data_IF_441610781857
#
_entry.id   IF_441610781857
#
_cell.length_a   1.000
_cell.length_b   1.000
_cell.length_c   1.000
_cell.angle_alpha   90.00
_cell.angle_beta   90.00
_cell.angle_gamma   90.00
#
_symmetry.space_group_name_H-M   'P 1'
#
loop_
_entity.id
_entity.type
_entity.pdbx_description
1 polymer ?
#
# COMPACT_ATOMS: atom_id res chain seq x y z
N UNK A 1 48.66 13.90 -18.88
CA UNK A 1 49.04 12.83 -16.82
C UNK A 1 47.54 11.78 -16.76
N UNK A 2 47.81 10.14 -16.85
CA UNK A 2 47.10 9.78 -17.38
C UNK A 2 46.93 9.52 -15.52
N UNK A 3 45.69 8.80 -15.05
CA UNK A 3 45.22 8.37 -13.91
C UNK A 3 45.03 6.67 -14.35
N UNK A 4 45.84 5.70 -13.11
CA UNK A 4 45.57 4.35 -13.37
C UNK A 4 44.37 4.20 -12.60
N UNK A 5 43.90 3.22 -13.06
CA UNK A 5 42.45 2.12 -12.20
C UNK A 5 41.36 2.25 -13.26
N UNK A 6 41.31 2.19 -14.12
CA UNK A 6 40.15 1.51 -15.18
C UNK A 6 40.02 -0.36 -14.82
N UNK A 7 39.56 -0.78 -14.12
CA UNK A 7 38.94 -2.61 -13.98
C UNK A 7 37.44 -2.50 -14.23
N UNK A 8 37.22 -3.74 -14.77
CA UNK A 8 36.76 -4.06 -16.15
C UNK A 8 35.14 -3.89 -15.67
N UNK A 9 34.01 -3.70 -17.08
CA UNK A 9 33.20 -3.57 -17.27
C UNK A 9 32.04 -4.54 -16.79
N UNK A 10 30.89 -3.99 -15.85
CA UNK A 10 29.70 -4.68 -15.56
C UNK A 10 29.20 -5.27 -16.70
N UNK A 11 28.42 -6.46 -16.81
CA UNK A 11 28.18 -6.98 -17.92
C UNK A 11 26.45 -5.99 -18.26
N UNK A 12 26.94 -5.98 -19.74
CA UNK A 12 25.66 -4.92 -20.08
C UNK A 12 24.44 -6.18 -20.11
N UNK A 13 23.41 -5.01 -19.15
CA UNK A 13 22.26 -6.24 -18.78
C UNK A 13 21.02 -6.16 -17.68
N UNK A 14 22.00 -5.08 -16.79
CA UNK A 14 21.10 -4.41 -15.45
C UNK A 14 20.90 -2.99 -15.65
N UNK A 15 19.61 -2.61 -15.50
CA UNK A 15 19.34 -1.09 -15.50
C UNK A 15 19.61 -0.53 -14.32
N UNK A 16 20.99 -0.37 -14.37
CA UNK A 16 21.70 0.23 -13.52
C UNK A 16 22.08 2.11 -14.35
N UNK A 17 21.72 2.87 -13.31
CA UNK A 17 21.81 4.16 -14.02
C UNK A 17 22.19 5.57 -12.86
N UNK A 18 23.48 5.78 -13.35
CA UNK A 18 23.65 6.63 -12.82
C UNK A 18 23.36 8.10 -12.56
N UNK A 19 22.43 8.60 -11.83
CA UNK A 19 21.84 9.28 -12.01
C UNK A 19 22.44 11.01 -11.61
N UNK A 20 22.25 12.08 -12.25
CA UNK A 20 22.80 13.60 -11.75
C UNK A 20 22.56 14.40 -10.51
N UNK A 21 23.59 15.03 -10.07
CA UNK A 21 23.35 15.35 -8.62
C UNK A 21 22.57 16.49 -7.68
N UNK A 22 21.47 16.68 -8.58
CA UNK A 22 20.61 17.48 -8.07
C UNK A 22 19.52 16.55 -7.40
N UNK A 23 19.28 15.30 -7.42
CA UNK A 23 17.87 14.45 -7.05
C UNK A 23 19.06 13.91 -5.45
N UNK A 24 19.66 14.44 -4.77
CA UNK A 24 20.29 13.70 -3.67
C UNK A 24 19.32 14.19 -2.00
N UNK A 25 18.02 14.19 -2.42
CA UNK A 25 17.74 14.70 -0.80
C UNK A 25 17.06 12.90 -0.22
N UNK A 26 17.43 11.84 -0.57
CA UNK A 26 17.31 10.71 -0.31
C UNK A 26 18.39 9.69 -0.10
N UNK A 27 19.14 10.19 -0.77
CA UNK A 27 20.49 9.28 -1.63
C UNK A 27 21.79 9.75 -1.37
N UNK A 28 21.74 9.75 -0.10
CA UNK A 28 23.56 9.83 0.72
C UNK A 28 24.21 11.12 0.52
N UNK A 29 25.34 11.03 1.28
CA UNK A 29 26.10 12.23 1.82
C UNK A 29 26.40 12.85 0.74
N UNK A 30 26.44 14.21 0.16
CA UNK A 30 27.03 14.98 -0.52
C UNK A 30 28.89 14.51 -0.84
N UNK A 31 28.95 14.24 -2.56
CA UNK A 31 30.41 13.88 -2.76
C UNK A 31 30.54 12.37 -3.10
N UNK A 32 29.85 11.05 -2.39
CA UNK A 32 29.56 9.98 -3.11
C UNK A 32 28.61 9.72 -3.96
N UNK A 33 29.28 8.67 -5.25
CA UNK A 33 28.41 8.32 -6.01
C UNK A 33 27.42 7.21 -5.73
N UNK A 34 26.26 7.05 -5.47
CA UNK A 34 25.32 5.78 -5.26
C UNK A 34 24.85 5.36 -6.64
N UNK A 35 24.33 4.26 -6.56
CA UNK A 35 24.02 3.25 -7.09
C UNK A 35 22.78 3.34 -6.63
N UNK A 36 21.86 3.43 -7.98
CA UNK A 36 20.23 3.04 -7.89
C UNK A 36 20.25 1.86 -8.56
N UNK A 37 19.63 0.82 -8.00
CA UNK A 37 18.62 -0.56 -8.50
C UNK A 37 17.83 -0.75 -8.81
N UNK A 38 16.89 -0.79 -10.24
CA UNK A 38 15.36 -0.40 -10.00
C UNK A 38 14.97 -1.99 -10.04
N UNK A 39 14.47 -2.17 -9.07
CA UNK A 39 13.37 -3.52 -9.12
C UNK A 39 12.29 -3.31 -10.21
N UNK A 40 11.91 -4.13 -10.69
CA UNK A 40 10.37 -4.56 -11.53
C UNK A 40 9.39 -4.52 -10.86
N UNK A 41 8.28 -5.03 -11.60
CA UNK A 41 6.80 -4.48 -11.11
C UNK A 41 6.69 -5.81 -10.20
N UNK A 42 7.39 -6.88 -10.19
CA UNK A 42 7.10 -8.40 -9.18
C UNK A 42 7.89 -8.00 -8.33
N UNK A 43 9.52 -7.52 -8.10
CA UNK A 43 10.09 -7.20 -7.42
C UNK A 43 10.19 -6.36 -6.14
N UNK A 44 9.30 -5.37 -6.57
CA UNK A 44 8.59 -4.48 -5.61
C UNK A 44 7.72 -4.67 -4.99
N UNK A 45 6.95 -5.89 -5.17
CA UNK A 45 5.67 -6.41 -4.66
C UNK A 45 6.31 -7.72 -3.74
N UNK A 46 6.63 -8.86 -3.93
CA UNK A 46 6.91 -9.49 -3.58
C UNK A 46 8.41 -9.95 -2.64
N UNK A 47 8.25 -10.23 -1.36
CA UNK A 47 8.74 -10.27 -0.50
C UNK A 47 10.30 -11.48 -0.67
N UNK A 48 10.15 -12.24 -1.23
CA UNK A 48 11.16 -13.23 -1.35
C UNK A 48 12.44 -12.70 -2.63
N UNK A 49 11.71 -11.68 -3.62
CA UNK A 49 12.14 -10.95 -5.02
C UNK A 49 12.85 -10.08 -4.35
N UNK A 50 12.06 -9.02 -3.37
CA UNK A 50 12.67 -8.06 -3.01
C UNK A 50 14.32 -8.46 -2.18
N UNK A 51 13.86 -9.47 -1.08
CA UNK A 51 15.41 -10.31 -0.39
C UNK A 51 16.07 -10.38 -1.54
N UNK A 52 15.98 -11.63 -2.55
CA UNK A 52 16.53 -12.13 -3.00
C UNK A 52 17.90 -11.05 -3.78
N UNK A 53 16.93 -9.50 -4.49
CA UNK A 53 17.56 -8.64 -4.50
C UNK A 53 18.32 -7.76 -4.19
N UNK A 54 17.94 -7.57 -2.76
CA UNK A 54 18.53 -7.36 -1.71
C UNK A 54 20.31 -8.04 -1.31
N UNK A 55 20.16 -9.10 -1.65
CA UNK A 55 20.85 -9.96 -1.14
C UNK A 55 22.05 -9.93 -2.89
N UNK A 56 21.54 -10.20 -3.83
CA UNK A 56 22.65 -10.53 -5.57
C UNK A 56 23.04 -9.02 -5.55
N UNK A 57 22.60 -7.76 -4.83
CA UNK A 57 23.30 -6.36 -5.65
C UNK A 57 24.01 -6.18 -4.07
N UNK A 58 23.74 -6.82 -3.15
CA UNK A 58 24.52 -5.97 -2.49
C UNK A 58 23.67 -4.49 -1.35
N UNK A 59 22.42 -4.38 -1.68
CA UNK A 59 21.64 -3.20 -1.51
C UNK A 59 22.26 -2.48 0.02
N UNK A 60 22.12 -1.51 -0.19
CA UNK A 60 23.06 -1.07 1.27
C UNK A 60 21.91 -0.15 1.72
N UNK A 61 20.91 0.34 1.43
CA UNK A 61 19.55 0.83 1.79
C UNK A 61 18.21 0.69 0.97
N UNK A 62 17.21 0.48 1.61
CA UNK A 62 16.14 0.17 0.98
C UNK A 62 14.76 0.68 2.06
N UNK A 63 13.88 1.48 0.93
CA UNK A 63 12.66 2.14 1.49
C UNK A 63 11.50 1.00 1.02
N UNK A 64 10.74 0.96 2.43
CA UNK A 64 9.94 -0.38 1.68
C UNK A 64 8.26 -0.09 2.98
N UNK A 65 7.32 -0.82 2.75
CA UNK A 65 6.27 -0.59 3.90
C UNK A 65 6.50 -1.68 4.96
N UNK A 66 5.93 -1.31 6.32
CA UNK A 66 6.08 -2.86 6.66
C UNK A 66 5.87 -3.79 6.75
N UNK A 67 4.70 -3.85 5.67
CA UNK A 67 4.10 -5.19 5.45
C UNK A 67 4.97 -6.12 5.06
N UNK A 68 5.74 -5.55 3.88
CA UNK A 68 6.32 -6.03 2.55
C UNK A 68 7.50 -6.73 3.67
N UNK A 69 7.81 -5.71 4.45
CA UNK A 69 9.39 -5.86 5.46
C UNK A 69 8.87 -7.00 6.87
N UNK A 70 7.42 -7.35 7.42
CA UNK A 70 7.32 -8.39 8.22
C UNK A 70 7.43 -9.30 7.42
N UNK A 71 6.99 -10.06 6.26
CA UNK A 71 7.28 -11.33 5.43
C UNK A 71 8.72 -11.45 5.67
N UNK A 72 9.68 -10.65 5.15
CA UNK A 72 11.11 -10.91 4.99
C UNK A 72 11.95 -11.24 5.73
N UNK A 73 11.27 -10.39 7.33
CA UNK A 73 11.87 -10.64 8.17
C UNK A 73 11.58 -11.76 9.06
N UNK A 74 10.64 -12.27 8.96
CA UNK A 74 10.19 -13.75 9.05
C UNK A 74 10.69 -14.70 8.22
N UNK A 75 11.25 -15.04 6.81
CA UNK A 75 11.13 -15.87 6.39
C UNK A 75 13.31 -15.78 5.50
N UNK A 76 13.52 -14.20 5.41
CA UNK A 76 14.52 -14.36 4.55
C UNK A 76 15.47 -12.81 5.88
N UNK A 77 15.72 -12.97 7.11
CA UNK A 77 15.90 -11.80 8.12
C UNK A 77 17.50 -11.32 7.28
N UNK A 78 18.47 -12.40 6.56
CA UNK A 78 19.41 -12.33 6.47
C UNK A 78 19.84 -10.97 5.50
N UNK A 79 18.58 -11.15 4.36
CA UNK A 79 18.56 -10.39 3.25
C UNK A 79 18.35 -8.45 4.13
N UNK A 80 17.57 -8.74 5.22
CA UNK A 80 17.59 -7.06 5.98
C UNK A 80 18.68 -7.02 6.66
N UNK A 81 19.78 -8.03 7.23
CA UNK A 81 20.72 -7.62 7.87
C UNK A 81 22.37 -7.51 7.30
N UNK A 82 22.20 -7.36 6.18
CA UNK A 82 22.59 -6.86 4.97
C UNK A 82 22.72 -5.38 4.59
N UNK A 83 21.40 -4.99 4.85
CA UNK A 83 21.44 -3.48 4.63
C UNK A 83 22.20 -2.75 5.69
N UNK A 84 22.52 -1.14 5.31
CA UNK A 84 23.10 -0.01 6.17
C UNK A 84 22.04 0.64 6.95
N UNK A 85 20.73 0.46 6.19
CA UNK A 85 20.00 1.15 6.13
C UNK A 85 18.51 0.56 5.56
N UNK A 86 17.28 0.30 6.59
CA UNK A 86 16.48 0.01 5.93
C UNK A 86 15.05 1.31 6.73
N UNK A 87 14.69 1.91 6.19
CA UNK A 87 13.30 2.71 6.18
C UNK A 87 11.65 2.34 5.77
N UNK A 88 11.23 2.02 6.73
CA UNK A 88 10.08 1.82 6.67
C UNK A 88 8.92 2.69 6.84
N UNK A 89 8.28 2.90 5.83
CA UNK A 89 7.15 4.37 5.58
C UNK A 89 5.98 3.69 4.87
N UNK A 90 4.40 4.46 4.30
CA UNK A 90 3.89 4.35 4.05
C UNK A 90 2.47 3.85 4.83
N UNK A 91 2.69 2.87 5.43
CA UNK A 91 1.90 2.16 6.54
C UNK A 91 2.28 2.66 7.73
N UNK A 92 1.18 2.07 8.84
CA UNK A 92 1.46 2.10 10.42
C UNK A 92 2.72 1.38 10.45
N UNK A 93 3.96 1.69 11.51
CA UNK A 93 4.81 0.65 12.03
C UNK A 93 4.10 -0.03 13.04
N UNK A 94 3.95 -1.00 13.57
CA UNK A 94 3.44 -1.97 14.62
C UNK A 94 5.13 -2.01 15.42
N UNK A 95 4.41 -2.20 16.81
CA UNK A 95 5.36 -2.53 18.03
C UNK A 95 6.01 -4.07 18.06
N UNK A 96 5.09 -5.01 17.58
CA UNK A 96 5.66 -6.50 17.13
C UNK A 96 6.33 -6.54 16.12
N UNK A 97 6.45 -5.73 15.35
CA UNK A 97 7.33 -5.71 14.06
C UNK A 97 8.73 -4.60 14.26
N UNK A 98 8.34 -3.71 14.50
CA UNK A 98 9.49 -3.10 15.16
C UNK A 98 10.83 -4.24 16.47
N UNK A 99 10.28 -4.68 17.23
CA UNK A 99 10.57 -5.63 17.72
C UNK A 99 11.40 -6.92 17.17
N UNK A 100 10.29 -7.35 15.99
CA UNK A 100 11.32 -8.29 15.69
C UNK A 100 12.30 -8.00 14.82
N UNK A 101 12.14 -7.21 13.78
CA UNK A 101 13.42 -6.27 13.33
C UNK A 101 14.60 -5.87 14.20
N UNK A 102 14.76 -5.16 15.42
CA UNK A 102 15.76 -4.93 16.01
C UNK A 102 16.57 -6.68 16.88
N UNK A 103 15.63 -7.48 17.39
CA UNK A 103 16.32 -9.14 17.29
C UNK A 103 16.68 -8.94 16.20
N UNK A 104 16.51 -9.53 15.09
CA UNK A 104 17.22 -9.66 13.56
C UNK A 104 18.21 -8.52 13.41
N UNK A 105 18.15 -7.52 13.34
CA UNK A 105 19.73 -6.63 13.13
C UNK A 105 20.41 -6.55 13.77
N UNK A 106 20.43 -6.22 15.29
CA UNK A 106 20.70 -5.79 16.08
C UNK A 106 21.03 -4.51 16.45
N UNK A 107 21.21 -3.40 17.89
CA UNK A 107 21.75 -2.91 18.49
C UNK A 107 21.57 -1.51 17.73
N UNK A 108 20.18 -0.82 17.05
CA UNK A 108 20.34 0.75 16.29
C UNK A 108 20.74 1.68 17.56
N UNK A 109 22.00 2.09 17.00
CA UNK A 109 22.49 3.30 17.91
C UNK A 109 22.54 4.30 17.13
N UNK A 110 22.65 5.77 17.68
CA UNK A 110 22.70 7.00 17.19
C UNK A 110 23.93 7.50 15.65
N UNK A 111 24.89 6.27 15.62
CA UNK A 111 26.09 6.21 15.21
C UNK A 111 26.19 5.58 13.66
N UNK A 112 27.36 5.19 13.58
CA UNK A 112 27.69 5.21 12.07
C UNK A 112 27.65 3.41 11.70
N UNK A 113 26.66 2.93 12.13
CA UNK A 113 26.13 1.20 12.07
C UNK A 113 24.76 1.27 11.53
N UNK A 114 23.98 -0.01 11.36
CA UNK A 114 22.60 0.23 10.54
C UNK A 114 21.80 0.92 11.31
N UNK A 115 21.16 1.07 10.38
CA UNK A 115 19.95 1.79 10.81
C UNK A 115 18.66 1.50 10.39
N UNK A 116 17.68 1.05 11.39
CA UNK A 116 16.18 0.81 11.14
C UNK A 116 15.28 2.12 11.74
N UNK A 117 14.72 2.95 10.90
CA UNK A 117 13.72 4.09 10.40
C UNK A 117 12.77 3.91 10.48
N UNK A 118 11.59 4.28 10.71
CA UNK A 118 10.08 4.60 10.51
C UNK A 118 10.33 6.20 9.83
N UNK A 119 9.33 6.35 9.04
CA UNK A 119 9.31 7.94 8.18
C UNK A 119 8.03 7.66 7.61
N UNK A 120 7.37 9.43 7.75
CA UNK A 120 6.29 9.36 7.94
C UNK A 120 6.37 11.16 7.20
N UNK A 121 4.81 11.26 6.40
CA UNK A 121 4.64 12.49 5.71
C UNK A 121 3.45 11.98 4.67
N UNK A 122 3.21 12.63 3.90
CA UNK A 122 2.20 13.01 2.67
C UNK A 122 2.68 13.24 1.13
N UNK A 123 1.74 12.96 0.31
CA UNK A 123 2.11 13.01 -0.72
C UNK A 123 2.26 14.80 -1.36
N UNK A 124 1.25 15.42 -0.86
CA UNK A 124 1.12 16.77 -0.36
C UNK A 124 2.16 17.77 -0.05
N UNK A 125 3.40 16.88 0.39
CA UNK A 125 4.74 17.07 1.41
C UNK A 125 5.87 16.97 0.53
N UNK A 126 5.86 16.53 -1.08
CA UNK A 126 6.75 15.75 -1.59
C UNK A 126 7.33 14.20 -0.76
N UNK A 127 6.21 13.67 -0.06
CA UNK A 127 7.09 12.49 0.42
C UNK A 127 6.76 12.32 2.00
N UNK A 128 8.42 12.32 2.43
CA UNK A 128 8.15 11.88 4.22
C UNK A 128 8.78 13.56 4.48
N UNK A 129 8.28 13.67 5.74
CA UNK A 129 8.95 15.04 6.53
C UNK A 129 9.83 14.44 8.08
N UNK A 130 8.90 13.37 8.46
CA UNK A 130 9.36 13.11 9.89
C UNK A 130 10.33 11.97 9.61
N UNK A 131 10.93 11.74 10.89
CA UNK A 131 11.85 10.37 10.53
C UNK A 131 12.71 10.32 11.68
N UNK A 132 12.09 8.87 12.59
CA UNK A 132 13.56 8.61 13.67
C UNK A 132 13.33 6.98 13.60
N UNK A 133 14.61 6.55 14.70
CA UNK A 133 14.63 5.35 14.49
C UNK A 133 13.55 4.20 15.47
N UNK A 134 13.83 3.50 14.72
CA UNK A 134 12.59 2.31 15.75
C UNK A 134 13.15 2.22 17.06
N UNK A 135 12.09 2.29 17.87
CA UNK A 135 12.14 2.19 19.44
C UNK A 135 11.01 1.64 20.24
N UNK A 136 11.40 0.50 20.28
CA UNK A 136 10.09 -0.02 21.49
C UNK A 136 9.98 0.15 22.88
N UNK A 137 8.70 0.18 23.47
CA UNK A 137 7.28 -0.54 22.81
C UNK A 137 6.48 0.36 21.66
N UNK A 138 6.83 1.65 21.45
CA UNK A 138 6.12 2.73 21.10
C UNK A 138 6.72 2.55 19.92
N UNK A 139 5.73 2.31 18.32
CA UNK A 139 6.48 3.09 16.98
C UNK A 139 6.68 4.63 17.25
N UNK A 140 7.42 5.10 17.43
CA UNK A 140 7.48 6.89 17.05
C UNK A 140 7.83 6.91 15.87
N UNK A 141 7.31 8.36 15.18
CA UNK A 141 7.56 8.59 13.73
C UNK A 141 8.83 9.37 13.65
N UNK A 142 9.57 9.83 15.29
CA UNK A 142 10.24 10.75 15.34
C UNK A 142 11.11 11.95 15.01
N UNK A 143 11.47 13.02 14.46
CA UNK A 143 11.86 14.54 13.93
C UNK A 143 11.58 14.87 12.79
N UNK A 144 11.20 15.67 13.01
CA UNK A 144 10.97 16.69 11.60
C UNK A 144 12.69 16.45 10.90
N UNK A 145 12.45 16.40 9.67
CA UNK A 145 14.05 16.14 8.83
C UNK A 145 14.48 17.35 8.74
N UNK A 146 15.74 18.05 8.22
CA UNK A 146 16.34 18.85 7.99
C UNK A 146 15.03 19.98 7.20
N UNK A 147 14.41 20.92 7.39
CA UNK A 147 13.85 22.00 6.10
C UNK A 147 12.80 21.68 6.78
N UNK A 148 12.00 20.43 7.70
CA UNK A 148 10.76 20.35 7.53
C UNK A 148 10.60 21.19 8.28
N UNK A 149 9.03 21.59 8.34
CA UNK A 149 8.12 22.35 9.24
C UNK A 149 7.21 21.83 9.89
N UNK A 150 7.00 21.62 11.10
CA UNK A 150 6.13 20.52 11.45
C UNK A 150 5.00 21.00 13.04
N UNK A 151 3.77 21.47 12.48
CA UNK A 151 2.95 21.65 13.73
C UNK A 151 2.35 20.88 14.18
N UNK A 152 1.88 20.77 15.66
CA UNK A 152 0.71 20.48 15.89
C UNK A 152 -0.31 21.55 16.85
N UNK A 153 -1.64 22.13 16.01
CA UNK A 153 -2.39 22.90 17.08
C UNK A 153 -3.88 21.94 16.95
N UNK A 154 -4.25 23.60 17.70
CA UNK A 154 -5.40 23.13 18.30
C UNK A 154 -7.12 23.53 17.53
N UNK A 155 -8.08 23.51 17.66
CA UNK A 155 -9.09 23.76 16.80
C UNK A 155 -8.78 25.55 16.66
N UNK A 156 -8.39 26.13 17.35
CA UNK A 156 -7.93 28.02 17.52
C UNK A 156 -7.10 28.01 16.37
N UNK A 157 -6.09 26.96 16.03
CA UNK A 157 -4.76 27.19 15.32
C UNK A 157 -3.62 27.31 16.15
N UNK A 158 -3.69 27.31 17.83
CA UNK A 158 -2.85 27.34 18.53
C UNK A 158 -1.75 26.60 19.04
N UNK A 159 -0.19 26.30 19.10
CA UNK A 159 0.56 25.15 19.37
C UNK A 159 -0.16 24.70 20.67
N UNK A 160 -0.33 23.31 20.07
CA UNK A 160 -0.26 22.41 21.48
C UNK A 160 1.35 22.14 22.40
N UNK A 161 1.15 22.24 23.45
CA UNK A 161 2.15 21.40 24.61
C UNK A 161 2.85 20.28 24.32
N UNK A 162 4.24 19.54 24.35
CA UNK A 162 4.68 18.04 25.11
C UNK A 162 3.18 17.76 25.47
N UNK A 163 3.18 15.98 25.39
CA UNK A 163 2.06 15.42 25.68
C UNK A 163 0.43 15.54 25.19
N UNK A 164 0.26 16.56 24.51
CA UNK A 164 -1.25 17.34 24.46
C UNK A 164 -1.28 16.68 22.72
N UNK A 165 -2.58 16.33 22.91
CA UNK A 165 -2.76 16.12 21.01
C UNK A 165 -3.50 17.05 20.59
N UNK A 166 -3.03 17.08 19.30
CA UNK A 166 -2.97 18.40 18.36
C UNK A 166 -3.37 17.73 16.82
N UNK A 167 -4.18 18.47 16.05
CA UNK A 167 -4.08 18.24 14.58
C UNK A 167 -2.74 18.90 13.88
N UNK A 168 -2.19 17.14 13.45
CA UNK A 168 -0.72 17.92 12.08
C UNK A 168 -0.87 18.66 11.32
N UNK A 169 -0.14 19.92 11.25
CA UNK A 169 0.01 20.52 9.97
C UNK A 169 1.41 20.89 9.41
N UNK A 170 1.55 20.60 8.32
CA UNK A 170 3.00 20.60 7.53
C UNK A 170 3.40 22.24 6.40
N UNK A 171 4.61 22.76 6.74
CA UNK A 171 4.63 24.02 6.87
C UNK A 171 6.12 23.90 5.46
N UNK A 172 6.78 24.43 4.91
CA UNK A 172 7.83 25.25 4.55
C UNK A 172 8.03 24.71 2.47
N UNK A 173 8.95 24.84 2.14
CA UNK A 173 9.40 24.77 0.43
C UNK A 173 9.15 22.89 0.14
N UNK A 174 8.76 22.50 0.98
CA UNK A 174 8.56 20.68 0.85
C UNK A 174 7.07 20.95 0.21
N UNK A 175 6.20 21.50 0.86
CA UNK A 175 4.88 21.77 0.42
C UNK A 175 4.44 21.86 -1.08
N UNK A 176 3.23 20.76 -1.97
CA UNK A 176 3.39 20.49 -3.25
C UNK A 176 2.63 22.20 -3.61
N UNK A 177 2.59 22.32 -4.81
CA UNK A 177 1.27 23.66 -5.46
C UNK A 177 0.31 23.33 -4.93
N UNK A 178 -0.74 22.77 -5.48
CA UNK A 178 -2.01 21.81 -4.53
C UNK A 178 -2.83 20.62 -5.22
N UNK A 179 -3.94 20.53 -5.38
CA UNK A 179 -4.57 19.58 -5.99
C UNK A 179 -4.76 20.16 -7.47
N UNK A 180 -4.50 19.18 -8.46
CA UNK A 180 -4.34 19.06 -9.79
C UNK A 180 -5.98 19.89 -10.42
N UNK A 181 -6.03 20.76 -11.21
CA UNK A 181 -7.92 20.95 -11.46
C UNK A 181 -9.13 21.12 -9.86
N UNK A 182 -8.18 21.12 -9.33
CA UNK A 182 -9.84 21.34 -7.56
C UNK A 182 -9.09 22.01 -6.82
N UNK A 183 -9.06 22.95 -7.43
CA UNK A 183 -9.27 24.52 -6.33
C UNK A 183 -9.74 24.36 -5.09
N UNK A 184 -11.13 24.32 -5.36
CA UNK A 184 -11.81 24.20 -3.51
C UNK A 184 -10.80 23.13 -2.74
N UNK A 185 -10.96 22.15 -3.27
CA UNK A 185 -10.08 21.49 -2.16
C UNK A 185 -9.13 21.73 -2.07
N UNK A 186 -7.96 22.74 -2.85
CA UNK A 186 -6.79 22.61 -2.62
C UNK A 186 -6.77 23.85 -0.94
N UNK A 187 -7.57 24.81 -1.30
CA UNK A 187 -7.98 25.85 -0.43
C UNK A 187 -8.39 25.28 0.93
N UNK A 188 -8.98 24.17 0.97
CA UNK A 188 -9.24 23.59 1.90
C UNK A 188 -8.18 22.69 2.80
N UNK A 189 -7.40 22.25 2.14
CA UNK A 189 -6.16 21.57 2.31
C UNK A 189 -4.98 22.45 2.75
N UNK A 190 -4.52 23.61 1.64
CA UNK A 190 -3.47 24.74 2.09
C UNK A 190 -4.23 25.80 2.32
N UNK A 191 -3.94 26.07 3.74
CA UNK A 191 -4.59 27.00 4.35
C UNK A 191 -3.23 28.03 4.79
N UNK A 192 -3.83 29.19 5.13
CA UNK A 192 -2.78 30.50 5.67
C UNK A 192 -2.09 29.78 6.96
N UNK A 193 -0.71 29.56 6.88
CA UNK A 193 0.25 29.64 7.89
C UNK A 193 0.06 31.45 9.07
N UNK A 194 -0.27 31.18 9.81
CA UNK A 194 0.20 32.52 10.62
C UNK A 194 1.68 32.73 11.52
N UNK A 195 2.41 31.52 11.44
CA UNK A 195 3.93 31.81 12.07
C UNK A 195 4.06 32.21 11.01
N UNK A 196 4.18 32.24 10.07
CA UNK A 196 5.59 32.42 9.16
C UNK A 196 5.71 34.17 8.93
N UNK A 197 6.85 34.84 8.89
CA UNK A 197 7.21 35.76 8.25
C UNK A 197 7.38 36.39 7.03
N UNK A 198 7.14 35.52 6.20
CA UNK A 198 7.11 35.48 4.99
C UNK A 198 5.33 35.29 4.61
N UNK A 199 4.91 36.53 3.52
CA UNK A 199 3.88 36.89 3.20
C UNK A 199 3.16 35.83 2.16
N UNK A 200 2.04 34.75 2.54
CA UNK A 200 1.12 33.82 1.65
C UNK A 200 1.44 32.99 1.77
N UNK A 201 2.82 32.39 3.29
CA UNK A 201 2.97 31.02 3.59
C UNK A 201 1.55 30.43 3.59
N UNK A 202 1.63 28.95 3.46
CA UNK A 202 0.83 27.97 3.74
C UNK A 202 1.25 26.82 4.85
N UNK A 203 -0.04 26.37 5.50
CA UNK A 203 0.22 25.02 6.22
C UNK A 203 -0.42 24.47 4.86
N UNK A 204 -0.44 22.62 5.07
CA UNK A 204 -1.06 21.69 4.98
C UNK A 204 -1.54 20.99 5.81
N UNK A 205 -2.75 20.89 5.61
CA UNK A 205 -3.99 20.06 6.92
C UNK A 205 -3.56 18.85 6.66
N UNK A 206 -3.07 18.06 7.39
CA UNK A 206 -2.94 16.51 7.54
C UNK A 206 -4.47 15.81 7.45
N UNK A 207 -5.23 16.39 8.52
CA UNK A 207 -5.65 15.24 9.05
C UNK A 207 -5.69 14.36 9.77
N UNK A 208 -4.03 14.24 10.06
CA UNK A 208 -3.44 13.32 11.33
C UNK A 208 -3.72 14.37 12.37
N UNK A 209 -3.95 13.06 13.51
CA UNK A 209 -3.90 14.06 14.52
C UNK A 209 -2.39 12.94 15.37
N UNK A 210 -1.53 13.95 16.34
CA UNK A 210 -0.34 13.36 16.89
C UNK A 210 -0.10 13.94 17.95
N UNK A 211 0.51 13.75 19.00
CA UNK A 211 1.05 14.60 20.11
C UNK A 211 2.89 14.72 19.95
N UNK A 212 3.72 15.50 20.32
CA UNK A 212 5.20 15.39 20.81
C UNK A 212 4.93 14.87 22.29
N UNK A 213 6.01 13.88 21.95
CA UNK A 213 6.84 13.36 23.27
C UNK A 213 7.60 14.49 24.26
N UNK A 214 7.49 14.33 25.28
CA UNK A 214 8.79 15.49 26.33
C UNK A 214 10.02 15.32 25.45
N UNK A 215 10.34 14.57 25.28
CA UNK A 215 11.78 14.38 24.58
C UNK A 215 11.52 14.48 23.00
N UNK A 216 10.71 15.14 22.59
CA UNK A 216 10.38 15.87 20.98
C UNK A 216 10.35 14.98 19.94
N UNK A 217 10.07 13.75 20.21
CA UNK A 217 9.35 12.79 19.16
C UNK A 217 8.25 13.06 19.21
N UNK A 218 7.69 12.54 17.77
CA UNK A 218 6.19 12.99 16.98
C UNK A 218 5.51 11.52 17.40
N UNK A 219 4.63 11.26 18.27
CA UNK A 219 3.80 9.87 18.48
C UNK A 219 2.30 10.11 17.87
N UNK A 220 2.06 9.32 16.59
CA UNK A 220 0.66 9.16 16.01
C UNK A 220 -0.61 8.75 17.18
N UNK A 221 -1.47 9.42 16.70
CA UNK A 221 -2.40 9.21 17.54
C UNK A 221 -3.67 8.33 16.81
N UNK A 222 -4.05 9.11 15.67
CA UNK A 222 -4.78 8.32 14.60
C UNK A 222 -5.32 9.71 13.46
N UNK A 223 -6.48 9.62 12.81
CA UNK A 223 -7.09 10.53 12.55
C UNK A 223 -8.55 11.37 12.63
N UNK A 224 -8.22 12.49 12.10
CA UNK A 224 -9.39 13.30 12.11
C UNK A 224 -10.69 13.06 10.90
N UNK A 225 -10.48 12.37 10.13
CA UNK A 225 -11.17 11.54 8.74
C UNK A 225 -11.24 10.09 8.69
N UNK A 226 -11.76 9.68 7.61
CA UNK A 226 -12.02 8.39 7.22
C UNK A 226 -10.84 7.71 6.46
N UNK A 227 -9.75 8.31 5.84
CA UNK A 227 -8.60 7.82 5.65
C UNK A 227 -8.18 7.04 6.16
N UNK A 228 -7.60 5.81 5.36
CA UNK A 228 -7.35 4.56 6.14
C UNK A 228 -5.85 4.27 4.91
N UNK A 229 -4.74 3.60 5.28
CA UNK A 229 -3.70 3.02 5.25
C UNK A 229 -3.59 1.22 4.88
N UNK A 230 -3.90 0.93 3.55
CA UNK A 230 -4.08 -0.41 3.31
C UNK A 230 -2.64 -0.79 2.30
N UNK A 231 -2.15 -1.82 2.82
CA UNK A 231 -1.22 -2.30 2.07
C UNK A 231 -0.28 -1.20 1.35
N UNK A 232 -0.03 -0.45 1.95
CA UNK A 232 0.81 0.94 1.46
C UNK A 232 -0.33 2.24 1.06
N UNK A 233 -1.18 1.88 0.30
CA UNK A 233 -1.84 2.61 -0.59
C UNK A 233 -2.67 3.40 0.85
N UNK A 234 -2.94 4.97 0.57
CA UNK A 234 -3.79 5.71 1.00
C UNK A 234 -4.96 5.02 0.13
N UNK A 235 -6.27 4.77 1.22
CA UNK A 235 -7.43 4.53 0.42
C UNK A 235 -8.31 5.56 1.72
N UNK A 236 -9.50 5.98 0.76
CA UNK A 236 -10.91 7.52 1.25
C UNK A 236 -11.63 6.09 1.13
N UNK A 237 -11.90 5.85 2.38
CA UNK A 237 -13.40 4.90 2.96
C UNK A 237 -14.54 5.62 2.08
N UNK A 238 -14.10 6.99 1.66
CA UNK A 238 -15.80 7.54 1.35
C UNK A 238 -15.94 7.50 -0.14
N UNK A 239 -14.66 6.58 -1.15
CA UNK A 239 -14.16 6.55 -2.45
C UNK A 239 -14.89 5.12 -2.52
N UNK A 240 -14.57 4.20 -1.71
CA UNK A 240 -15.23 2.68 -1.73
C UNK A 240 -16.78 3.13 -1.28
N UNK A 241 -17.11 3.33 -0.25
CA UNK A 241 -18.44 3.39 -0.08
C UNK A 241 -19.22 4.21 -0.85
N UNK A 242 -18.79 5.28 -1.82
CA UNK A 242 -19.13 5.86 -3.08
C UNK A 242 -19.22 4.77 -4.09
N UNK A 243 -18.47 3.85 -4.57
CA UNK A 243 -18.47 2.83 -5.67
C UNK A 243 -19.38 1.80 -5.15
N UNK A 244 -19.50 1.10 -3.72
CA UNK A 244 -20.29 0.02 -4.12
C UNK A 244 -21.63 0.66 -3.31
N UNK A 245 -21.94 1.68 -3.05
CA UNK A 245 -23.25 2.33 -3.00
C UNK A 245 -23.68 2.70 -4.66
N UNK A 246 -22.49 2.93 -5.72
CA UNK A 246 -23.17 2.68 -7.13
C UNK A 246 -23.42 2.05 -8.23
N UNK A 247 -23.46 0.57 -7.07
CA UNK A 247 -23.40 -1.10 -7.51
C UNK A 247 -24.86 -0.74 -7.61
N UNK A 248 -25.69 -1.42 -8.62
CA UNK A 248 -27.27 -2.06 -8.98
C UNK A 248 -27.62 -2.64 -7.33
N UNK A 249 -29.01 -1.99 -7.12
CA UNK A 249 -30.09 -2.76 -6.06
C UNK A 249 -29.19 -2.28 -4.87
N UNK A 250 -28.02 -1.60 -4.70
CA UNK A 250 -27.16 -0.91 -2.94
C UNK A 250 -28.34 0.04 -2.65
N UNK A 251 -28.64 0.02 -1.29
CA UNK A 251 -29.30 1.02 -0.79
C UNK A 251 -28.49 1.72 0.34
N UNK A 252 -27.45 1.31 0.92
CA UNK A 252 -26.21 1.67 1.33
C UNK A 252 -25.51 1.03 1.55
N UNK A 253 -23.96 1.53 2.18
CA UNK A 253 -23.13 1.14 1.63
C UNK A 253 -21.53 1.64 2.84
N UNK A 254 -20.93 0.95 3.52
CA UNK A 254 -20.32 1.60 4.48
C UNK A 254 -18.67 0.65 4.45
N UNK A 255 -17.43 1.63 4.77
CA UNK A 255 -16.64 0.77 4.16
C UNK A 255 -15.59 0.60 5.79
N UNK A 256 -14.65 -0.20 6.39
CA UNK A 256 -13.96 -0.23 7.46
C UNK A 256 -12.72 -1.11 7.08
N UNK A 257 -12.34 -0.74 8.23
CA UNK A 257 -10.75 -1.50 8.06
C UNK A 257 -10.83 -2.71 9.49
N UNK A 258 -10.01 -3.52 8.96
CA UNK A 258 -9.72 -4.42 10.18
C UNK A 258 -8.81 -5.31 9.96
N UNK A 259 -7.61 -5.10 11.22
CA UNK A 259 -6.50 -5.96 11.72
C UNK A 259 -6.72 -7.51 11.74
N UNK A 260 -6.30 -8.08 10.93
CA UNK A 260 -5.91 -9.43 10.79
C UNK A 260 -4.41 -10.05 10.90
N UNK A 261 -4.04 -10.78 11.62
CA UNK A 261 -2.48 -11.63 11.66
C UNK A 261 -1.66 -10.36 11.65
N UNK A 262 -2.06 -9.10 11.40
CA UNK A 262 -0.99 -7.86 11.85
C UNK A 262 -1.09 -7.14 10.58
N UNK A 263 -1.75 -7.62 9.58
CA UNK A 263 -1.77 -6.51 8.52
C UNK A 263 -3.55 -5.98 8.78
N UNK A 264 -3.59 -4.84 7.89
CA UNK A 264 -4.58 -4.20 7.71
C UNK A 264 -5.58 -4.37 6.61
N UNK A 265 -6.50 -5.06 6.61
CA UNK A 265 -7.37 -5.51 5.27
C UNK A 265 -8.62 -4.57 5.26
N UNK A 266 -9.13 -4.37 4.32
CA UNK A 266 -10.82 -3.51 3.79
C UNK A 266 -11.62 -4.28 3.95
N UNK A 267 -12.80 -3.77 4.84
CA UNK A 267 -13.96 -4.74 4.26
C UNK A 267 -15.53 -3.86 3.98
N UNK A 268 -16.25 -4.09 2.83
CA UNK A 268 -16.93 -3.53 2.37
C UNK A 268 -18.42 -3.94 2.93
N UNK A 269 -19.77 -3.42 3.98
CA UNK A 269 -20.76 -3.64 3.77
C UNK A 269 -21.74 -2.61 2.65
N UNK A 270 -22.52 -3.91 2.44
CA UNK A 270 -23.80 -3.59 1.73
C UNK A 270 -25.23 -3.91 2.36
N UNK A 271 -26.06 -2.69 2.22
CA UNK A 271 -27.55 -3.34 2.98
C UNK A 271 -28.47 -2.97 1.25
N UNK A 272 -29.09 -4.05 0.59
CA UNK A 272 -29.79 -4.06 -0.34
C UNK A 272 -31.35 -3.46 -0.01
N UNK A 273 -31.28 -3.01 -1.44
CA UNK A 273 -32.84 -2.19 -1.89
C UNK A 273 -34.08 -3.20 -1.14
N UNK A 274 -33.87 -4.61 -1.82
CA UNK A 274 -34.77 -5.59 -1.33
C UNK A 274 -34.07 -6.38 -1.13
N UNK A 275 -34.63 -6.60 0.19
CA UNK A 275 -34.41 -7.87 1.59
C UNK A 275 -33.75 -9.08 0.39
N UNK A 276 -32.19 -9.65 0.70
CA UNK A 276 -31.85 -10.53 0.36
C UNK A 276 -32.82 -11.96 1.07
N UNK A 277 -33.23 -13.07 0.48
CA UNK A 277 -33.73 -13.98 1.44
C UNK A 277 -32.82 -15.31 1.79
N UNK A 278 -32.18 -15.12 3.08
CA UNK A 278 -31.22 -16.36 3.02
C UNK A 278 -29.49 -15.83 2.21
N UNK A 279 -28.85 -17.40 2.80
CA UNK A 279 -27.52 -16.57 2.67
C UNK A 279 -27.05 -16.81 1.51
N UNK A 280 -27.88 -17.39 0.62
CA UNK A 280 -27.22 -17.72 -0.69
C UNK A 280 -27.73 -16.50 -2.05
N UNK A 281 -28.96 -16.20 -1.47
CA UNK A 281 -29.18 -14.81 -2.13
C UNK A 281 -28.22 -13.68 -1.90
N UNK A 282 -27.51 -13.81 -0.12
CA UNK A 282 -26.94 -12.46 0.35
C UNK A 282 -25.31 -12.48 -0.93
N UNK A 283 -25.12 -14.24 -0.72
CA UNK A 283 -23.94 -14.42 -1.32
C UNK A 283 -23.71 -13.88 -2.81
N UNK A 284 -24.98 -14.11 -3.92
CA UNK A 284 -25.04 -13.96 -5.02
C UNK A 284 -25.19 -12.10 -5.04
N UNK A 285 -25.49 -11.35 -4.46
CA UNK A 285 -25.66 -10.21 -4.27
C UNK A 285 -24.54 -9.42 -4.30
N UNK A 286 -23.96 -10.21 -2.81
CA UNK A 286 -22.06 -9.62 -2.67
C UNK A 286 -21.66 -9.91 -3.65
N UNK A 287 -21.67 -10.77 -4.64
CA UNK A 287 -20.93 -11.18 -5.69
C UNK A 287 -20.66 -10.16 -6.55
N UNK A 288 -22.36 -9.90 -7.23
CA UNK A 288 -22.60 -8.96 -7.93
C UNK A 288 -22.01 -7.39 -7.90
N UNK A 289 -22.79 -6.93 -6.50
CA UNK A 289 -21.47 -5.72 -6.30
C UNK A 289 -20.51 -5.91 -6.30
N UNK A 290 -19.55 -6.92 -5.89
CA UNK A 290 -18.25 -7.03 -5.90
C UNK A 290 -17.75 -6.79 -7.41
N UNK A 291 -18.00 -7.59 -8.18
CA UNK A 291 -18.18 -7.54 -10.27
C UNK A 291 -18.11 -6.33 -10.36
N UNK A 292 -19.10 -5.05 -10.19
CA UNK A 292 -19.29 -4.03 -10.51
C UNK A 292 -18.09 -2.94 -10.09
N UNK A 293 -17.81 -3.00 -8.85
CA UNK A 293 -17.03 -2.27 -8.15
C UNK A 293 -15.89 -2.54 -8.62
N UNK A 294 -15.35 -3.16 -8.95
CA UNK A 294 -14.51 -3.94 -10.01
C UNK A 294 -13.89 -3.35 -11.11
N UNK A 295 -15.47 -2.78 -12.16
CA UNK A 295 -14.57 -2.26 -12.96
C UNK A 295 -14.49 -0.38 -12.65
N UNK A 296 -14.59 -0.10 -11.51
CA UNK A 296 -14.54 1.27 -10.98
C UNK A 296 -13.36 1.76 -10.36
N UNK A 297 -13.51 0.84 -9.26
CA UNK A 297 -11.76 0.77 -8.12
C UNK A 297 -10.67 -0.10 -8.52
N UNK A 298 -9.52 0.91 -8.30
CA UNK A 298 -8.23 0.24 -8.65
C UNK A 298 -8.69 -0.83 -7.34
N UNK A 299 -7.19 -1.77 -8.28
CA UNK A 299 -7.54 -3.39 -7.26
C UNK A 299 -6.97 -3.24 -5.88
N UNK A 300 -6.24 -2.23 -5.85
CA UNK A 300 -5.74 -1.72 -4.28
C UNK A 300 -7.28 -1.52 -3.10
N UNK A 301 -8.04 -1.18 -3.97
CA UNK A 301 -9.18 0.17 -3.35
C UNK A 301 -10.19 -1.70 -2.90
N UNK A 302 -10.32 -2.11 -3.28
CA UNK A 302 -11.45 -3.48 -3.53
C UNK A 302 -11.26 -3.91 -2.02
N UNK A 303 -12.49 -3.88 -1.39
CA UNK A 303 -12.42 -4.83 -0.23
C UNK A 303 -12.41 -5.87 -0.31
N UNK A 304 -11.61 -6.78 0.39
CA UNK A 304 -11.01 -8.11 0.52
C UNK A 304 -12.94 -9.12 0.60
N UNK A 305 -13.13 -8.65 1.15
CA UNK A 305 -14.93 -8.87 1.94
C UNK A 305 -15.72 -8.04 1.51
N UNK A 306 -17.10 -8.35 1.25
CA UNK A 306 -18.19 -7.59 0.75
C UNK A 306 -19.42 -8.18 1.78
N UNK A 307 -19.80 -7.30 3.17
CA UNK A 307 -21.07 -8.18 4.07
C UNK A 307 -22.62 -7.77 3.55
N UNK A 308 -23.52 -8.94 3.15
CA UNK A 308 -24.57 -8.21 2.93
C UNK A 308 -25.23 -8.16 4.45
N UNK A 309 -25.82 -7.22 5.08
CA UNK A 309 -26.30 -6.75 5.88
C UNK A 309 -28.16 -6.42 5.90
N UNK A 310 -28.81 -6.36 6.73
CA UNK A 310 -29.88 -6.41 7.00
C UNK A 310 -30.15 -5.00 6.78
N UNK A 311 -29.79 -4.20 8.18
CA UNK A 311 -29.50 -3.28 8.14
C UNK A 311 -28.24 -2.81 8.76
N UNK A 312 -28.08 -1.05 8.14
CA UNK A 312 -26.41 -0.68 9.14
C UNK A 312 -26.65 -0.13 10.74
N UNK A 313 -25.57 -0.96 11.22
CA UNK A 313 -25.55 -0.27 12.78
C UNK A 313 -25.72 1.71 12.74
N UNK A 314 -26.32 1.98 13.66
CA UNK A 314 -26.93 3.05 13.68
C UNK A 314 -26.33 3.51 15.46
N UNK A 315 -25.90 4.89 15.60
CA UNK A 315 -25.77 5.30 17.14
C UNK A 315 -27.36 6.34 17.00
N UNK A 316 -27.54 6.63 18.53
CA UNK A 316 -28.54 6.72 19.52
C UNK A 316 -28.69 8.24 18.70
N UNK A 317 -28.43 9.18 17.74
CA UNK A 317 -28.52 9.81 17.16
C UNK A 317 -28.40 9.92 15.46
N UNK A 318 -29.06 8.11 15.06
CA UNK A 318 -28.98 7.82 14.11
C UNK A 318 -28.18 7.74 12.76
N UNK A 319 -27.05 8.53 12.99
CA UNK A 319 -25.72 8.09 12.24
C UNK A 319 -25.25 6.67 12.40
N UNK A 320 -24.60 6.37 10.91
CA UNK A 320 -23.56 5.35 10.73
C UNK A 320 -22.66 5.08 11.33
N UNK A 321 -23.01 3.75 12.42
CA UNK A 321 -21.97 3.15 13.76
C UNK A 321 -21.11 2.48 13.23
N UNK A 322 -19.95 3.12 12.79
CA UNK A 322 -18.47 2.12 12.10
C UNK A 322 -18.20 0.92 13.04
N UNK A 323 -17.71 1.90 14.03
CA UNK A 323 -17.58 0.35 15.20
C UNK A 323 -18.42 -0.40 15.48
N UNK A 324 -19.63 -0.04 15.40
CA UNK A 324 -20.74 -1.42 15.51
C UNK A 324 -20.86 -2.16 14.07
N UNK A 325 -20.07 -2.13 13.23
CA UNK A 325 -20.35 -2.89 11.83
C UNK A 325 -19.49 -4.47 12.66
N UNK A 326 -19.98 -5.85 11.86
CA UNK A 326 -19.74 -7.05 12.15
C UNK A 326 -18.50 -7.30 11.40
N UNK A 327 -17.52 -7.92 12.90
CA UNK A 327 -16.09 -8.47 11.46
C UNK A 327 -16.84 -9.50 10.65
N UNK A 328 -16.24 -9.37 9.26
CA UNK A 328 -16.47 -10.26 8.19
C UNK A 328 -16.39 -11.60 8.63
N UNK A 329 -17.22 -12.44 8.37
CA UNK A 329 -17.14 -14.18 8.53
C UNK A 329 -16.24 -14.31 7.52
N UNK A 330 -14.90 -14.89 8.42
CA UNK A 330 -13.69 -15.69 7.03
C UNK A 330 -14.32 -17.03 6.81
N UNK A 331 -15.01 -17.24 6.29
CA UNK A 331 -16.30 -18.51 5.82
C UNK A 331 -14.85 -19.59 5.84
N UNK A 332 -14.64 -20.50 6.91
CA UNK A 332 -14.33 -21.42 6.49
C UNK A 332 -14.54 -22.90 6.96
N UNK A 333 -16.00 -23.09 7.20
CA UNK A 333 -16.72 -24.29 7.82
C UNK A 333 -17.79 -24.22 7.27
N UNK A 334 -17.98 -24.89 6.14
CA UNK A 334 -18.87 -25.34 5.11
C UNK A 334 -18.99 -26.71 4.23
N UNK A 335 -19.73 -27.29 4.05
CA UNK A 335 -19.19 -28.68 3.14
C UNK A 335 -18.55 -28.50 1.92
N UNK A 336 -17.92 -28.69 1.77
CA UNK A 336 -16.55 -28.03 0.74
C UNK A 336 -17.14 -28.96 -0.69
N UNK A 337 -17.84 -28.68 -1.76
CA UNK A 337 -17.96 -29.06 -3.01
C UNK A 337 -16.29 -29.31 -3.16
N UNK A 338 -15.83 -30.65 -3.75
CA UNK A 338 -14.43 -30.61 -4.19
C UNK A 338 -14.33 -30.03 -5.22
N UNK A 339 -12.98 -29.01 -5.74
CA UNK A 339 -12.48 -29.05 -7.45
C UNK A 339 -12.64 -30.34 -8.48
N UNK A 340 -13.91 -30.10 -9.28
CA UNK A 340 -14.63 -30.91 -10.24
C UNK A 340 -13.61 -31.45 -11.60
N UNK A 341 -12.53 -30.03 -11.74
CA UNK A 341 -12.19 -29.81 -13.00
C UNK A 341 -10.64 -29.90 -12.60
N UNK A 342 -9.80 -30.69 -13.50
CA UNK A 342 -8.03 -30.27 -13.29
C UNK A 342 -7.78 -28.73 -13.63
N UNK A 343 -8.02 -27.78 -14.23
CA UNK A 343 -8.07 -26.71 -13.89
C UNK A 343 -8.38 -25.84 -12.53
N UNK A 344 -9.56 -26.48 -11.62
CA UNK A 344 -9.72 -26.16 -10.72
C UNK A 344 -9.21 -26.98 -9.40
N UNK A 345 -8.55 -27.97 -9.61
CA UNK A 345 -7.48 -28.79 -8.59
C UNK A 345 -6.57 -28.18 -8.70
N UNK A 346 -5.98 -27.38 -10.20
CA UNK A 346 -4.64 -26.71 -9.86
C UNK A 346 -4.50 -25.46 -9.73
N UNK A 347 -5.66 -25.06 -9.30
CA UNK A 347 -5.89 -23.66 -8.75
C UNK A 347 -6.39 -23.82 -7.42
N UNK A 348 -6.96 -24.76 -6.31
CA UNK A 348 -7.02 -25.26 -5.33
C UNK A 348 -5.55 -25.55 -4.76
N UNK A 349 -4.45 -26.38 -5.42
CA UNK A 349 -3.63 -26.25 -4.86
C UNK A 349 -2.71 -24.96 -4.95
N UNK A 350 -2.47 -24.00 -5.82
CA UNK A 350 -1.98 -23.35 -4.99
C UNK A 350 -2.37 -22.05 -4.65
N UNK A 351 -3.64 -22.17 -4.10
CA UNK A 351 -4.52 -21.45 -2.81
C UNK A 351 -3.86 -22.14 -1.86
N UNK A 352 -4.22 -23.29 -1.92
CA UNK A 352 -2.88 -24.00 -0.40
C UNK A 352 -2.08 -23.99 -0.13
N UNK A 353 -1.04 -23.36 -1.24
CA UNK A 353 0.22 -22.81 -1.03
C UNK A 353 0.49 -21.46 -0.40
N UNK A 354 -0.95 -20.72 -0.52
CA UNK A 354 -0.97 -19.77 -0.18
C UNK A 354 -1.60 -18.77 1.09
N UNK A 355 -2.34 -20.10 1.08
CA UNK A 355 -3.55 -19.37 2.22
C UNK A 355 -3.37 -21.03 3.75
N UNK A 356 -3.18 -20.59 5.09
CA UNK A 356 -2.87 -21.24 5.62
C UNK A 356 -3.79 -22.53 5.80
N UNK A 357 -4.58 -23.05 4.61
CA UNK A 357 -5.99 -23.88 5.08
C UNK A 357 -5.34 -25.10 3.84
N UNK A 358 -5.58 -26.14 4.71
CA UNK A 358 -5.78 -27.10 4.09
C UNK A 358 -6.45 -28.20 2.95
N UNK A 359 -7.39 -27.67 2.83
CA UNK A 359 -8.58 -27.54 1.82
C UNK A 359 -9.07 -26.22 1.31
N UNK A 360 -9.00 -27.20 0.16
CA UNK A 360 -10.01 -25.72 -0.69
C UNK A 360 -11.08 -26.39 -1.62
N UNK A 361 -12.37 -26.29 -1.63
CA UNK A 361 -13.87 -26.26 -2.36
C UNK A 361 -13.58 -25.42 -3.67
N UNK A 362 -14.45 -25.90 -4.46
CA UNK A 362 -14.81 -25.21 -5.79
C UNK A 362 -15.09 -23.83 -5.59
N UNK A 363 -16.04 -23.66 -4.58
CA UNK A 363 -16.41 -22.20 -4.40
C UNK A 363 -15.87 -21.60 -3.50
N UNK A 364 -14.65 -22.13 -2.83
CA UNK A 364 -13.82 -20.74 -1.74
C UNK A 364 -13.41 -19.98 -2.67
N UNK A 365 -13.71 -18.49 -1.66
CA UNK A 365 -13.48 -17.39 -2.31
C UNK A 365 -11.97 -17.22 -1.71
N UNK A 366 -10.98 -16.74 -2.76
CA UNK A 366 -10.05 -16.31 -2.53
C UNK A 366 -9.38 -15.21 -1.41
N UNK A 367 -10.25 -14.39 -1.63
CA UNK A 367 -10.00 -13.07 -0.56
C UNK A 367 -10.87 -13.09 0.75
N UNK A 368 -11.81 -14.21 0.75
CA UNK A 368 -12.55 -14.42 2.15
C UNK A 368 -11.89 -15.38 2.83
N UNK A 369 -11.05 -16.47 2.58
CA UNK A 369 -10.55 -17.19 3.00
C UNK A 369 -8.81 -16.51 3.46
N UNK A 370 -8.08 -15.03 3.39
CA UNK A 370 -7.74 -14.32 4.14
C UNK A 370 -6.50 -14.00 2.53
N UNK A 371 -6.92 -14.13 1.25
CA UNK A 371 -6.02 -13.91 0.27
C UNK A 371 -6.15 -12.28 0.49
N UNK A 372 -4.95 -11.97 -0.52
CA UNK A 372 -4.57 -10.14 -0.31
C UNK A 372 -4.14 -10.09 -2.25
N UNK A 373 -4.29 -8.51 -2.06
CA UNK A 373 -3.41 -8.02 -3.34
C UNK A 373 -2.15 -8.90 -3.65
N UNK A 374 -1.02 -8.53 -2.46
CA UNK A 374 0.07 -9.19 -2.82
C UNK A 374 0.25 -10.92 -3.38
N UNK A 375 -0.83 -11.81 -2.46
CA UNK A 375 -1.16 -13.23 -2.56
C UNK A 375 -1.89 -13.53 -4.06
N UNK A 376 -2.72 -12.34 -4.04
CA UNK A 376 -3.35 -12.69 -5.66
C UNK A 376 -2.45 -12.54 -6.80
N UNK A 377 -1.13 -11.75 -6.78
CA UNK A 377 -0.11 -11.30 -7.42
C UNK A 377 0.93 -12.75 -7.46
N UNK A 378 0.59 -13.29 -5.89
CA UNK A 378 1.63 -14.60 -6.58
C UNK A 378 0.75 -16.13 -6.23
N UNK A 379 -0.21 -16.00 -6.42
CA UNK A 379 -1.32 -16.61 -6.90
C UNK A 379 -1.46 -16.64 -8.59
N UNK A 380 -1.45 -15.64 -9.18
CA UNK A 380 -1.42 -15.60 -10.78
C UNK A 380 0.03 -15.83 -11.16
N UNK A 381 1.32 -15.73 -10.49
CA UNK A 381 2.45 -16.24 -10.76
C UNK A 381 2.63 -17.72 -10.70
N UNK A 382 2.05 -17.99 -9.79
CA UNK A 382 2.50 -19.41 -10.07
C UNK A 382 1.41 -20.48 -10.20
N UNK A 383 -0.01 -19.33 -10.56
CA UNK A 383 -0.75 -20.31 -11.51
C UNK A 383 -0.11 -20.53 -12.94
N UNK A 384 0.89 -19.50 -13.44
CA UNK A 384 1.07 -19.06 -14.66
C UNK A 384 2.39 -20.20 -15.09
N UNK A 385 3.16 -20.63 -13.49
CA UNK A 385 4.34 -21.22 -13.86
C UNK A 385 3.63 -23.03 -13.95
N UNK A 386 2.57 -23.02 -13.75
CA UNK A 386 1.69 -24.24 -14.03
C UNK A 386 0.78 -24.30 -14.82
N UNK A 387 1.28 -23.39 -15.86
CA UNK A 387 0.72 -23.38 -17.50
C UNK A 387 -0.83 -22.27 -17.59
N UNK A 388 -1.17 -22.39 -16.76
CA UNK A 388 -2.68 -21.64 -16.44
C UNK A 388 -2.26 -20.11 -16.73
N UNK A 389 -3.14 -19.19 -17.69
CA UNK A 389 -2.85 -17.93 -18.07
C UNK A 389 -3.79 -17.20 -16.98
N UNK A 390 -3.35 -16.69 -15.80
CA UNK A 390 -4.00 -15.68 -14.67
C UNK A 390 -3.45 -14.73 -14.35
N UNK A 391 -4.11 -13.51 -14.86
CA UNK A 391 -3.52 -12.34 -14.06
C UNK A 391 -4.30 -11.93 -12.61
N UNK A 392 -3.68 -10.67 -12.10
CA UNK A 392 -4.17 -10.33 -10.60
C UNK A 392 -5.68 -9.85 -11.23
N UNK A 393 -5.75 -9.17 -12.17
CA UNK A 393 -7.03 -8.57 -12.70
C UNK A 393 -8.29 -9.94 -12.94
N UNK A 394 -8.02 -11.51 -13.11
CA UNK A 394 -8.52 -12.54 -13.83
C UNK A 394 -9.14 -12.57 -12.04
N UNK A 395 -8.19 -12.62 -10.66
CA UNK A 395 -8.30 -13.46 -9.45
C UNK A 395 -9.26 -12.21 -8.36
N UNK A 396 -9.19 -10.83 -9.18
CA UNK A 396 -10.45 -10.08 -8.67
C UNK A 396 -11.75 -10.03 -8.84
N UNK A 397 -11.55 -10.37 -10.83
CA UNK A 397 -13.02 -10.27 -11.29
C UNK A 397 -13.87 -11.93 -11.22
N UNK A 398 -12.59 -12.95 -10.69
CA UNK A 398 -13.07 -14.60 -10.29
C UNK A 398 -12.20 -15.10 -9.22
N UNK A 399 -13.34 -14.48 -8.35
CA UNK A 399 -12.29 -14.85 -6.84
C UNK A 399 -12.49 -16.49 -6.06
N UNK A 400 -13.72 -17.00 -6.86
CA UNK A 400 -13.83 -18.22 -6.37
C UNK A 400 -12.95 -19.43 -7.23
N UNK A 401 -12.84 -20.54 -7.03
CA UNK A 401 -11.41 -21.78 -7.40
C UNK A 401 -12.73 -21.82 -8.92
N UNK A 402 -13.70 -22.00 -8.79
CA UNK A 402 -14.42 -22.19 -10.06
C UNK A 402 -14.74 -21.31 -10.91
N UNK A 403 -15.15 -20.14 -10.46
CA UNK A 403 -14.86 -18.97 -11.33
C UNK A 403 -13.62 -18.43 -12.03
N UNK A 404 -12.90 -18.55 -11.61
CA UNK A 404 -11.47 -18.84 -11.80
C UNK A 404 -10.80 -19.57 -13.02
N UNK A 405 -11.05 -20.54 -12.63
CA UNK A 405 -10.58 -21.87 -13.87
C UNK A 405 -11.68 -21.75 -15.35
N UNK A 406 -13.13 -21.38 -15.05
CA UNK A 406 -14.14 -20.82 -15.91
C UNK A 406 -13.33 -20.15 -16.85
N UNK A 407 -13.22 -18.60 -16.13
CA UNK A 407 -12.43 -17.59 -16.92
C UNK A 407 -11.10 -18.09 -17.66
N UNK A 408 -10.43 -19.14 -17.04
CA UNK A 408 -8.91 -19.18 -17.91
C UNK A 408 -9.68 -20.56 -18.86
N UNK A 409 -10.51 -21.23 -18.29
CA UNK A 409 -10.99 -22.21 -19.38
C UNK A 409 -11.18 -21.62 -21.03
N UNK A 410 -12.37 -20.18 -20.66
CA UNK A 410 -12.86 -19.59 -22.01
C UNK A 410 -11.96 -18.94 -22.72
N UNK A 411 -10.76 -18.41 -21.65
CA UNK A 411 -9.70 -17.56 -22.56
C UNK A 411 -8.23 -18.41 -23.59
N UNK A 412 -8.43 -19.82 -22.77
CA UNK A 412 -7.56 -21.12 -23.74
C UNK A 412 -8.29 -20.72 -24.90
N UNK A 413 -10.18 -21.51 -24.83
CA UNK A 413 -10.63 -21.62 -26.02
C UNK A 413 -10.67 -20.51 -27.01
N UNK A 414 -10.75 -18.99 -26.48
CA UNK A 414 -10.67 -17.61 -27.51
C UNK A 414 -9.52 -17.64 -28.12
N UNK A 415 -8.09 -18.42 -28.12
CA UNK A 415 -7.01 -17.98 -28.61
C UNK A 415 -6.40 -16.91 -28.42
N UNK A 416 -7.17 -16.04 -27.06
CA UNK A 416 -6.20 -14.53 -26.98
C UNK A 416 -5.20 -14.41 -26.87
N UNK A 417 -4.13 -13.59 -27.60
CA UNK A 417 -2.93 -13.18 -26.67
C UNK A 417 -3.22 -12.33 -25.51
N UNK A 418 -1.99 -12.09 -24.46
CA UNK A 418 -1.97 -11.53 -23.69
C UNK A 418 -2.00 -9.59 -23.82
N UNK A 419 -3.66 -9.26 -23.95
CA UNK A 419 -3.67 -7.98 -23.88
C UNK A 419 -3.28 -7.51 -22.50
N UNK A 420 -2.45 -6.72 -22.59
CA UNK A 420 -2.12 -5.98 -21.81
C UNK A 420 -2.71 -4.88 -21.28
N UNK A 421 -3.08 -4.32 -19.69
CA UNK A 421 -4.12 -3.35 -19.08
C UNK A 421 -4.47 -2.23 -20.03
N UNK A 422 -5.68 -2.36 -20.79
CA UNK A 422 -6.61 -1.87 -21.07
C UNK A 422 -7.63 -1.06 -20.22
N UNK A 423 -7.10 0.24 -20.59
CA UNK A 423 -7.32 1.39 -19.75
C UNK A 423 -9.04 1.12 -19.35
N UNK A 424 -8.88 2.15 -18.40
CA UNK A 424 -10.75 2.71 -17.60
C UNK A 424 -10.30 4.14 -17.81
N UNK A 425 -11.48 4.70 -18.50
CA UNK A 425 -11.73 6.09 -18.59
C UNK A 425 -11.92 7.01 -17.49
N UNK A 426 -10.66 7.46 -17.14
CA UNK A 426 -11.21 8.80 -16.24
C UNK A 426 -10.10 9.81 -15.90
N UNK A 427 -10.35 10.75 -16.20
CA UNK A 427 -9.83 12.64 -16.52
C UNK A 427 -8.34 12.82 -15.79
N UNK A 428 -7.66 12.30 -16.18
CA UNK A 428 -6.02 12.65 -16.11
C UNK A 428 -5.26 11.72 -16.77
N UNK A 429 -5.43 11.91 -18.28
CA UNK A 429 -4.18 11.35 -19.51
C UNK A 429 -3.09 11.03 -19.29
N UNK A 430 -2.66 10.69 -18.34
CA UNK A 430 -1.41 10.59 -17.76
C UNK A 430 -1.59 8.69 -16.80
N UNK A 431 -1.31 7.93 -17.73
CA UNK A 431 -1.30 6.60 -17.25
C UNK A 431 0.15 6.61 -16.29
N UNK A 432 0.37 6.28 -14.88
CA UNK A 432 1.62 5.69 -14.37
C UNK A 432 2.94 5.11 -14.81
N UNK A 433 3.37 5.79 -15.57
CA UNK A 433 4.52 5.22 -16.43
C UNK A 433 5.56 4.08 -15.61
N UNK A 434 5.04 2.74 -15.59
CA UNK A 434 5.71 2.29 -15.11
C UNK A 434 6.91 2.16 -16.25
N UNK A 435 8.41 2.42 -15.12
CA UNK A 435 9.93 2.19 -15.84
C UNK A 435 9.91 0.55 -15.93
N UNK A 436 8.89 -0.57 -15.51
CA UNK A 436 9.58 -1.73 -16.01
C UNK A 436 9.78 -2.30 -17.17
N UNK A 437 10.53 -2.56 -18.06
CA UNK A 437 10.99 -3.25 -18.96
C UNK A 437 11.66 -2.22 -19.65
N UNK A 438 11.86 -0.85 -19.50
CA UNK A 438 12.65 0.38 -20.09
C UNK A 438 14.12 -0.12 -19.94
N UNK A 439 15.22 0.02 -21.05
CA UNK A 439 16.23 0.21 -21.52
C UNK A 439 17.09 1.05 -20.71
N UNK A 440 18.30 0.97 -20.17
CA UNK A 440 18.80 1.81 -20.17
C UNK A 440 19.20 3.22 -20.64
N UNK A 441 19.02 3.17 -21.84
CA UNK A 441 19.05 4.56 -22.91
C UNK A 441 17.62 4.87 -22.44
N UNK A 442 16.17 3.87 -22.50
CA UNK A 442 15.16 5.02 -22.77
C UNK A 442 14.84 5.36 -21.10
N UNK A 443 15.34 5.12 -20.02
CA UNK A 443 15.21 5.70 -18.12
C UNK A 443 16.48 6.54 -18.86
N UNK A 444 17.81 7.05 -19.16
CA UNK A 444 18.28 8.10 -19.54
C UNK A 444 17.68 9.28 -20.36
N UNK A 445 16.70 9.00 -21.13
CA UNK A 445 15.64 9.69 -21.46
C UNK A 445 14.91 10.47 -20.87
N UNK A 446 14.19 9.65 -20.19
CA UNK A 446 13.36 9.89 -19.60
C UNK A 446 13.71 10.99 -18.27
N UNK A 447 14.83 10.72 -17.57
CA UNK A 447 16.10 11.48 -16.70
C UNK A 447 15.86 13.04 -17.04
N UNK A 448 16.69 12.80 -18.86
CA UNK A 448 17.30 14.23 -18.82
C UNK A 448 16.11 14.77 -19.45
N UNK A 449 14.49 14.53 -20.19
CA UNK A 449 13.14 15.07 -19.83
C UNK A 449 13.06 15.97 -18.47
N UNK A 450 13.15 15.45 -17.20
CA UNK A 450 12.93 16.22 -16.22
C UNK A 450 13.98 17.38 -15.79
N UNK A 451 15.29 17.38 -16.14
CA UNK A 451 16.35 18.23 -16.30
C UNK A 451 16.52 19.82 -17.24
N UNK A 452 15.55 19.81 -17.72
CA UNK A 452 15.53 20.31 -19.04
C UNK A 452 14.18 21.28 -18.90
N UNK A 453 13.34 21.44 -18.08
CA UNK A 453 12.14 22.12 -17.61
C UNK A 453 12.32 22.73 -16.09
#
# INVERSE_FOLDING_TARGET
MELPGARPGYPAGAGVVDLPRGLHGNLGRPGRRATTILADDAEHRDPEALASLIQRHSVAQVTAVPSLVSTIVDTWPEALRSLYRLVCGAEPLTASLQERLLANYGSCGSGSGPQLLNNFGATETSGALVRGPMTPPVPLLGTPMPDAQVYLLDDGLNPVPPGVVGELYYAGGQLVRGYWKRPGLTAARFVANPYAAEPGARFYRSGDRARWTHDGRLEFVGRTDHQVKVRGFRVELGEVEAALKAADGVAVAAARTWDVDGSTTLAGYVVPRHRAAGEEAKSAFASAVRAEVAAVLPGYMMPSSITVLDEMPKTESGKLNRPGLPRPAVSTTGHREPPATDTERALAEVFVDLLPITEIGRFDDFFTLGGDSILSVQLAARARAAGLPVSPRIVFENPTVQQLAAAVESRAASGGAVDGDGAADADTHHEPMSTSGLSAEQLAAVTQSWSNQ
#
